data_IF_057457471035
#
_entry.id   IF_057457471035
#
_cell.length_a   1.000
_cell.length_b   1.000
_cell.length_c   1.000
_cell.angle_alpha   90.00
_cell.angle_beta   90.00
_cell.angle_gamma   90.00
#
_symmetry.space_group_name_H-M   'P 1'
#
loop_
_entity.id
_entity.type
_entity.pdbx_description
1 polymer ?
#
# COMPACT_ATOMS: atom_id res chain seq x y z
N UNK A 1 -18.05 16.54 -8.66
CA UNK A 1 -18.47 17.70 -7.41
C UNK A 1 -19.73 17.86 -7.16
N UNK A 2 -20.42 16.68 -6.25
CA UNK A 2 -21.29 17.31 -5.55
C UNK A 2 -21.29 17.41 -3.97
N UNK A 3 -19.77 17.69 -4.08
CA UNK A 3 -19.17 17.56 -2.44
C UNK A 3 -18.83 18.97 -1.97
N UNK A 4 -19.36 20.00 -2.86
CA UNK A 4 -19.12 21.39 -2.50
C UNK A 4 -19.77 22.53 -2.33
N UNK A 5 -21.12 21.80 -2.28
CA UNK A 5 -22.40 22.89 -2.09
C UNK A 5 -23.13 22.31 -0.79
N UNK A 6 -23.07 22.11 0.43
CA UNK A 6 -24.03 22.30 1.29
C UNK A 6 -24.53 23.89 1.79
N UNK A 7 -24.95 24.62 0.99
CA UNK A 7 -26.11 25.93 1.14
C UNK A 7 -27.20 25.71 -0.09
N UNK A 8 -28.51 26.34 0.72
CA UNK A 8 -29.43 26.62 -0.26
C UNK A 8 -28.96 28.09 -0.26
N UNK A 9 -28.79 28.36 -1.42
CA UNK A 9 -28.97 29.79 -2.62
C UNK A 9 -29.43 29.40 -3.67
N UNK A 10 -30.56 30.54 -4.08
CA UNK A 10 -31.48 30.00 -5.05
C UNK A 10 -30.82 30.87 -6.02
N UNK A 11 -29.74 31.49 -6.11
CA UNK A 11 -29.31 32.04 -7.88
C UNK A 11 -28.55 31.48 -8.69
N UNK A 12 -28.71 30.90 -9.31
CA UNK A 12 -28.30 29.83 -10.45
C UNK A 12 -27.77 30.70 -11.68
N UNK A 13 -27.41 31.64 -11.98
CA UNK A 13 -27.57 32.47 -12.93
C UNK A 13 -25.69 32.51 -13.18
N UNK A 14 -24.88 32.91 -12.41
CA UNK A 14 -23.53 32.60 -12.42
C UNK A 14 -22.48 30.96 -12.38
N UNK A 15 -23.84 30.53 -12.29
CA UNK A 15 -22.72 29.29 -11.91
C UNK A 15 -23.04 27.86 -13.28
N UNK A 16 -21.81 27.70 -13.49
CA UNK A 16 -21.44 26.98 -14.36
C UNK A 16 -22.23 25.62 -14.64
N UNK A 17 -21.69 25.67 -16.09
CA UNK A 17 -22.73 23.94 -16.30
C UNK A 17 -22.70 22.87 -15.79
N UNK A 18 -23.55 22.20 -14.91
CA UNK A 18 -23.93 20.83 -14.21
C UNK A 18 -23.40 19.70 -15.51
N UNK A 19 -22.15 18.95 -15.32
CA UNK A 19 -22.03 18.38 -16.18
C UNK A 19 -21.73 16.76 -15.38
N UNK A 20 -22.27 15.83 -15.26
CA UNK A 20 -22.38 14.43 -15.16
C UNK A 20 -21.32 13.87 -15.69
N UNK A 21 -19.99 13.58 -15.34
CA UNK A 21 -18.42 12.38 -15.69
C UNK A 21 -19.41 11.05 -15.71
N UNK A 22 -19.00 10.61 -16.80
CA UNK A 22 -19.04 9.01 -17.60
C UNK A 22 -18.52 8.37 -15.93
N UNK A 23 -19.22 6.92 -15.84
CA UNK A 23 -18.65 5.90 -15.13
C UNK A 23 -16.92 5.88 -15.68
N UNK A 24 -16.49 6.30 -16.65
CA UNK A 24 -15.71 5.70 -17.72
C UNK A 24 -14.11 6.53 -17.32
N UNK A 25 -14.50 8.13 -16.09
CA UNK A 25 -13.64 8.46 -16.33
C UNK A 25 -12.73 8.29 -14.97
N UNK A 26 -11.48 7.96 -14.95
CA UNK A 26 -10.77 7.87 -13.89
C UNK A 26 -10.98 8.26 -12.53
N UNK A 27 -11.14 7.81 -11.59
CA UNK A 27 -11.06 8.52 -9.94
C UNK A 27 -12.14 9.63 -9.73
N UNK A 28 -13.17 9.40 -10.18
CA UNK A 28 -14.41 9.71 -9.83
C UNK A 28 -15.35 8.93 -8.97
N UNK A 29 -16.14 9.63 -7.90
CA UNK A 29 -17.12 8.95 -7.68
C UNK A 29 -17.57 7.62 -8.34
N UNK A 30 -18.28 7.98 -9.36
CA UNK A 30 -18.97 6.73 -10.37
C UNK A 30 -18.02 5.83 -10.55
N UNK A 31 -16.62 6.05 -11.19
CA UNK A 31 -15.79 5.16 -11.20
C UNK A 31 -15.60 3.92 -9.87
N UNK A 32 -14.89 5.02 -8.74
CA UNK A 32 -14.66 4.19 -7.68
C UNK A 32 -15.66 3.37 -7.21
N UNK A 33 -17.34 3.63 -7.23
CA UNK A 33 -18.40 2.94 -7.14
C UNK A 33 -18.23 1.69 -7.87
N UNK A 34 -18.30 1.75 -9.40
CA UNK A 34 -18.18 0.50 -10.11
C UNK A 34 -16.95 -0.24 -9.89
N UNK A 35 -16.22 -0.30 -9.53
CA UNK A 35 -14.72 -1.07 -8.82
C UNK A 35 -15.24 -1.49 -7.34
N UNK A 36 -15.55 -1.23 -6.68
CA UNK A 36 -16.16 -1.42 -5.16
C UNK A 36 -17.31 -2.45 -5.83
N UNK A 37 -18.09 -2.09 -6.67
CA UNK A 37 -19.45 -3.46 -6.76
C UNK A 37 -18.53 -4.60 -7.40
N UNK A 38 -17.78 -4.57 -8.46
CA UNK A 38 -17.17 -5.67 -9.07
C UNK A 38 -16.24 -6.13 -8.36
N UNK A 39 -15.56 -5.85 -7.42
CA UNK A 39 -14.71 -6.42 -5.66
C UNK A 39 -16.25 -7.13 -5.15
N UNK A 40 -17.32 -6.65 -4.53
CA UNK A 40 -18.14 -6.87 -3.85
C UNK A 40 -19.00 -8.42 -4.81
N UNK A 41 -18.92 -8.10 -6.23
CA UNK A 41 -19.78 -9.08 -6.79
C UNK A 41 -18.90 -10.20 -6.79
N UNK A 42 -17.22 -10.22 -7.50
CA UNK A 42 -16.14 -11.23 -7.22
C UNK A 42 -16.11 -12.24 -5.59
N UNK A 43 -16.28 -11.23 -4.81
CA UNK A 43 -16.59 -11.52 -3.19
C UNK A 43 -17.74 -12.85 -3.21
N UNK A 44 -18.81 -11.71 -3.67
CA UNK A 44 -20.24 -12.96 -3.88
C UNK A 44 -20.42 -14.55 -4.74
N UNK A 45 -19.37 -14.16 -5.88
CA UNK A 45 -19.50 -15.52 -6.38
C UNK A 45 -18.30 -15.97 -6.09
N UNK A 46 -17.26 -15.44 -5.79
CA UNK A 46 -16.26 -16.91 -4.85
C UNK A 46 -15.65 -16.95 -3.58
N UNK A 47 -16.74 -16.45 -3.29
CA UNK A 47 -16.79 -16.60 -1.36
C UNK A 47 -15.82 -15.16 -1.25
N UNK A 48 -15.19 -15.61 0.32
CA UNK A 48 -13.87 -14.29 0.52
C UNK A 48 -12.65 -15.16 0.25
N UNK A 49 -12.21 -13.39 0.01
CA UNK A 49 -10.28 -13.54 -0.59
C UNK A 49 -9.62 -14.48 0.07
N UNK A 50 -8.63 -14.99 -0.39
CA UNK A 50 -7.87 -15.78 0.55
C UNK A 50 -6.59 -15.25 1.10
N UNK A 51 -5.76 -14.29 -0.15
CA UNK A 51 -4.88 -13.08 0.44
C UNK A 51 -5.63 -11.43 0.20
N UNK A 52 -5.20 -11.02 1.47
CA UNK A 52 -5.07 -9.21 1.27
C UNK A 52 -3.45 -9.01 1.47
N UNK A 53 -3.07 -8.87 0.32
CA UNK A 53 -1.41 -8.18 0.15
C UNK A 53 -1.62 -6.99 -0.28
N UNK A 54 -0.90 -5.86 0.61
CA UNK A 54 -0.60 -4.66 0.40
C UNK A 54 0.94 -4.54 0.19
N UNK A 55 0.66 -3.40 -0.60
CA UNK A 55 2.96 -3.25 -1.23
C UNK A 55 2.52 -2.21 -1.17
N UNK A 56 3.92 -1.40 -0.57
CA UNK A 56 3.73 0.04 -0.80
C UNK A 56 5.52 -0.09 -1.27
N UNK A 57 5.55 1.68 -2.20
CA UNK A 57 6.41 2.01 -2.63
C UNK A 57 7.57 2.42 -1.67
N UNK A 58 9.03 2.18 -2.33
CA UNK A 58 10.06 2.52 -0.94
C UNK A 58 10.76 3.05 -1.75
N UNK A 59 10.86 4.53 -1.17
CA UNK A 59 11.71 5.34 -2.28
C UNK A 59 13.40 5.44 -1.70
N UNK A 60 13.91 4.21 -1.38
CA UNK A 60 15.04 3.72 -1.19
C UNK A 60 15.33 3.05 -2.03
N UNK A 61 14.59 2.12 -3.04
CA UNK A 61 14.92 1.14 -4.09
C UNK A 61 15.85 1.89 -4.84
N UNK A 62 16.62 1.34 -5.13
CA UNK A 62 17.95 1.69 -6.21
C UNK A 62 17.28 2.32 -7.73
N UNK A 63 16.79 1.70 -8.15
CA UNK A 63 16.32 2.50 -9.42
C UNK A 63 15.73 3.66 -9.01
N UNK A 64 15.20 4.16 -7.77
CA UNK A 64 14.52 5.35 -7.67
C UNK A 64 16.09 6.04 -7.41
N UNK A 65 17.10 5.87 -6.09
CA UNK A 65 17.93 6.74 -5.98
C UNK A 65 18.93 6.66 -7.00
N UNK A 66 19.58 6.40 -7.54
CA UNK A 66 20.04 5.84 -8.61
C UNK A 66 19.62 7.13 -10.40
N UNK A 67 18.06 7.51 -10.29
CA UNK A 67 17.93 8.51 -11.10
C UNK A 67 17.85 9.61 -10.43
N UNK A 68 17.53 10.05 -9.30
CA UNK A 68 17.95 11.14 -8.22
C UNK A 68 19.33 12.28 -8.86
N UNK A 69 18.98 13.32 -8.77
CA UNK A 69 20.09 14.51 -9.10
C UNK A 69 20.48 14.36 -7.35
N UNK A 70 21.77 14.80 -6.95
CA UNK A 70 22.56 15.38 -5.52
C UNK A 70 21.85 15.84 -4.44
N UNK A 71 21.02 16.84 -5.48
CA UNK A 71 20.29 17.37 -4.18
C UNK A 71 18.62 17.31 -4.73
N UNK A 72 18.33 16.02 -4.94
CA UNK A 72 16.78 15.89 -4.89
C UNK A 72 16.37 14.67 -4.30
N UNK A 73 15.51 14.89 -4.17
CA UNK A 73 14.84 13.32 -2.85
C UNK A 73 13.96 12.72 -3.67
N UNK A 74 13.56 11.58 -3.26
CA UNK A 74 12.30 10.87 -3.80
C UNK A 74 11.14 11.63 -3.63
N UNK A 75 10.83 12.98 -2.99
CA UNK A 75 9.49 13.52 -3.29
C UNK A 75 9.82 14.75 -3.99
N UNK A 76 10.92 14.95 -4.65
CA UNK A 76 10.47 15.71 -5.50
C UNK A 76 10.12 15.28 -6.54
N UNK A 77 10.90 14.17 -7.20
CA UNK A 77 10.18 13.38 -8.31
C UNK A 77 9.15 11.99 -7.98
N UNK A 78 8.15 12.57 -7.85
CA UNK A 78 7.20 11.69 -7.83
C UNK A 78 6.77 10.90 -9.26
N UNK A 79 7.29 11.45 -10.20
CA UNK A 79 7.08 10.60 -11.64
C UNK A 79 8.10 9.42 -11.73
N UNK A 80 9.23 9.58 -10.86
CA UNK A 80 10.07 8.39 -10.87
C UNK A 80 9.43 7.36 -9.83
N UNK A 81 9.40 7.54 -8.59
CA UNK A 81 8.35 7.27 -7.90
C UNK A 81 7.58 6.14 -8.35
N UNK A 82 6.60 6.40 -8.94
CA UNK A 82 5.15 6.10 -9.67
C UNK A 82 5.82 5.10 -10.55
N UNK A 83 6.79 5.30 -11.83
CA UNK A 83 7.17 4.47 -12.30
C UNK A 83 7.80 3.10 -11.75
N UNK A 84 8.58 3.74 -11.01
CA UNK A 84 9.46 2.41 -10.43
C UNK A 84 8.11 1.79 -10.05
N UNK A 85 7.27 2.25 -8.90
CA UNK A 85 6.43 1.07 -8.31
C UNK A 85 5.66 0.88 -9.02
N UNK A 86 5.17 1.22 -10.16
CA UNK A 86 4.24 0.88 -11.34
C UNK A 86 5.23 -1.20 -12.17
N UNK A 87 6.46 -0.46 -12.15
CA UNK A 87 7.23 -1.54 -12.43
C UNK A 87 7.69 -3.16 -11.49
N UNK A 88 7.51 -2.52 -10.54
CA UNK A 88 7.52 -3.75 -9.59
C UNK A 88 6.32 -4.45 -8.82
N UNK A 89 5.60 -3.41 -9.00
CA UNK A 89 3.82 -4.07 -9.06
C UNK A 89 3.89 -4.59 -10.40
N UNK A 90 3.99 -4.82 -11.53
CA UNK A 90 4.03 -5.58 -12.64
C UNK A 90 4.77 -6.69 -12.48
N UNK A 91 5.81 -6.80 -11.69
CA UNK A 91 6.50 -8.10 -11.62
C UNK A 91 6.21 -8.72 -10.78
N UNK A 92 5.46 -8.25 -9.25
CA UNK A 92 4.72 -9.12 -8.17
C UNK A 92 3.76 -9.72 -8.92
N UNK A 93 2.92 -8.89 -9.84
CA UNK A 93 1.52 -9.42 -10.06
C UNK A 93 2.03 -10.59 -10.96
N UNK A 94 3.04 -10.64 -11.89
CA UNK A 94 3.56 -11.60 -12.32
C UNK A 94 3.92 -13.26 -11.66
N UNK A 95 4.76 -12.83 -10.93
CA UNK A 95 4.55 -13.80 -9.62
C UNK A 95 3.65 -14.56 -9.22
N UNK A 96 2.94 -13.16 -8.81
CA UNK A 96 1.74 -14.12 -8.10
C UNK A 96 1.09 -15.08 -9.59
N UNK A 97 0.23 -14.23 -10.91
CA UNK A 97 -0.18 -14.89 -11.49
C UNK A 97 0.44 -15.98 -12.67
N UNK A 98 1.72 -15.96 -12.90
CA UNK A 98 2.48 -16.40 -13.94
C UNK A 98 3.34 -17.56 -13.20
N UNK A 99 4.20 -16.96 -12.05
CA UNK A 99 4.73 -17.94 -11.20
C UNK A 99 3.95 -18.92 -10.02
N UNK A 100 2.95 -18.61 -10.04
CA UNK A 100 1.92 -19.18 -9.23
C UNK A 100 2.69 -19.23 -8.00
N UNK A 101 3.69 -18.10 -6.94
CA UNK A 101 3.95 -18.40 -5.92
C UNK A 101 3.15 -18.47 -4.63
N UNK A 102 1.66 -18.71 -4.94
CA UNK A 102 0.66 -19.10 -3.59
C UNK A 102 -0.19 -20.00 -4.07
N UNK A 103 0.01 -20.72 -5.35
CA UNK A 103 -0.96 -21.41 -6.18
C UNK A 103 -1.38 -20.90 -7.11
N UNK A 104 -2.62 -21.55 -7.60
CA UNK A 104 -3.11 -20.85 -8.59
C UNK A 104 -4.37 -20.39 -8.20
N UNK A 105 -4.79 -19.00 -9.38
CA UNK A 105 -6.21 -17.76 -8.68
C UNK A 105 -7.41 -18.63 -9.93
N UNK A 106 -8.41 -17.79 -9.02
CA UNK A 106 -9.26 -18.14 -9.82
C UNK A 106 -9.86 -15.90 -10.33
N UNK A 107 -9.48 -15.46 -9.32
CA UNK A 107 -9.90 -13.96 -9.33
C UNK A 107 -8.75 -13.17 -8.98
N UNK A 108 -8.26 -12.03 -9.09
CA UNK A 108 -7.55 -10.92 -8.32
C UNK A 108 -8.38 -9.48 -8.23
N UNK A 109 -8.71 -8.74 -7.75
CA UNK A 109 -8.90 -7.55 -7.31
C UNK A 109 -7.60 -6.84 -6.63
N UNK A 110 -7.68 -5.34 -7.24
CA UNK A 110 -6.78 -4.75 -7.18
C UNK A 110 -7.20 -3.03 -6.69
N UNK A 111 -6.68 -2.08 -5.77
CA UNK A 111 -6.69 -0.35 -6.13
C UNK A 111 -5.30 -0.29 -5.92
N UNK A 112 -4.99 0.75 -6.99
CA UNK A 112 -3.97 1.35 -6.26
C UNK A 112 -3.92 2.75 -5.94
N UNK A 113 -3.71 3.25 -4.47
CA UNK A 113 -4.00 4.79 -3.87
C UNK A 113 -2.73 5.76 -4.17
N UNK A 114 -3.09 6.57 -4.18
CA UNK A 114 -1.92 7.80 -4.45
C UNK A 114 -2.61 8.36 -3.24
N UNK A 115 -1.39 8.49 -2.02
CA UNK A 115 -1.61 9.31 -0.88
C UNK A 115 -0.90 10.74 -1.07
N UNK A 116 -2.02 11.77 -0.44
CA UNK A 116 -1.48 13.52 -1.10
C UNK A 116 -0.16 13.55 0.25
N UNK A 117 0.11 12.55 0.85
CA UNK A 117 1.84 12.48 1.95
C UNK A 117 2.18 11.42 1.83
N UNK A 118 1.71 10.16 1.36
CA UNK A 118 2.50 8.69 1.40
C UNK A 118 2.70 8.35 -0.06
N UNK A 119 3.47 7.34 -0.05
CA UNK A 119 3.43 6.50 -1.03
C UNK A 119 2.69 6.18 -1.72
N UNK A 120 2.76 5.37 -3.05
CA UNK A 120 1.66 4.83 -3.65
C UNK A 120 1.71 3.37 -3.24
N UNK A 121 1.19 3.24 -2.70
CA UNK A 121 0.28 1.58 -2.23
C UNK A 121 -0.43 0.87 -3.13
N UNK A 122 -0.10 -0.49 -3.34
CA UNK A 122 -1.42 -1.71 -3.99
C UNK A 122 -2.02 -2.33 -2.98
N UNK A 123 -3.58 -2.43 -2.64
CA UNK A 123 -4.21 -3.46 -1.99
C UNK A 123 -4.66 -4.70 -3.14
N UNK A 124 -4.14 -5.54 -3.44
CA UNK A 124 -4.76 -6.84 -3.76
C UNK A 124 -5.69 -7.99 -2.62
N UNK A 125 -6.89 -8.15 -3.46
CA UNK A 125 -7.50 -9.53 -3.00
C UNK A 125 -6.96 -10.39 -3.89
N UNK A 126 -6.57 -11.55 -3.24
CA UNK A 126 -6.20 -13.09 -3.88
C UNK A 126 -7.41 -13.95 -3.91
N UNK A 127 -7.85 -14.58 -5.07
CA UNK A 127 -9.13 -15.17 -4.73
C UNK A 127 -8.29 -16.29 -5.31
N UNK A 128 -7.98 -17.54 -4.31
CA UNK A 128 -6.94 -19.21 -4.62
C UNK A 128 -8.17 -20.05 -5.51
N UNK A 129 -7.69 -20.93 -6.29
CA UNK A 129 -8.59 -21.92 -6.91
C UNK A 129 -9.04 -23.24 -6.09
N UNK A 130 -7.49 -23.93 -5.58
CA UNK A 130 -7.39 -24.54 -4.93
C UNK A 130 -7.73 -24.79 -3.25
N UNK A 131 -8.69 -25.68 -3.10
CA UNK A 131 -8.51 -26.04 -1.31
C UNK A 131 -7.73 -26.36 -0.75
N UNK A 132 -6.56 -27.09 -1.43
CA UNK A 132 -4.91 -27.32 -1.08
C UNK A 132 -4.23 -26.23 -0.42
N UNK A 133 -4.32 -25.33 -1.72
CA UNK A 133 -4.23 -23.73 -1.49
C UNK A 133 -4.69 -22.77 -0.77
N UNK A 134 -5.68 -23.12 0.14
CA UNK A 134 -6.16 -22.22 1.21
C UNK A 134 -5.26 -22.62 2.38
N UNK A 135 -5.00 -21.45 3.03
CA UNK A 135 -4.28 -21.17 4.75
C UNK A 135 -5.64 -21.72 6.00
N UNK A 136 -5.56 -23.03 5.59
CA UNK A 136 -6.70 -23.67 6.36
C UNK A 136 -6.52 -23.92 7.70
N UNK A 137 -4.84 -24.51 8.00
CA UNK A 137 -4.60 -24.54 8.97
C UNK A 137 -3.71 -23.52 9.88
N UNK A 138 -3.03 -23.97 10.83
CA UNK A 138 -1.88 -23.00 11.52
C UNK A 138 -0.54 -23.03 10.88
N UNK A 139 -0.49 -24.79 10.64
CA UNK A 139 1.03 -24.68 10.06
C UNK A 139 1.31 -24.36 7.87
N UNK A 140 0.03 -24.14 7.47
CA UNK A 140 0.32 -23.38 6.35
C UNK A 140 0.32 -21.84 6.43
N UNK A 141 -0.71 -21.40 7.65
CA UNK A 141 -0.17 -19.93 7.75
C UNK A 141 0.89 -19.74 7.77
N UNK A 142 1.81 -20.62 9.03
CA UNK A 142 2.88 -20.10 9.58
C UNK A 142 3.81 -20.38 8.58
N UNK A 143 4.01 -21.35 7.15
CA UNK A 143 4.45 -21.59 6.21
C UNK A 143 4.76 -20.44 5.20
N UNK A 144 3.69 -19.38 5.46
CA UNK A 144 3.64 -18.46 4.23
C UNK A 144 3.66 -16.71 5.30
N UNK A 145 3.34 -16.64 6.45
CA UNK A 145 3.62 -15.87 6.94
C UNK A 145 4.26 -15.87 8.39
N UNK A 146 5.51 -15.40 8.80
CA UNK A 146 5.89 -15.31 9.69
C UNK A 146 6.34 -13.29 10.11
N UNK A 147 6.09 -13.29 11.80
CA UNK A 147 6.21 -12.18 12.52
C UNK A 147 7.74 -12.33 13.07
N UNK A 148 8.78 -12.84 13.01
CA UNK A 148 9.43 -13.29 13.00
C UNK A 148 11.09 -12.78 12.36
N UNK A 149 12.19 -12.13 13.08
CA UNK A 149 13.21 -11.37 12.09
C UNK A 149 13.70 -12.60 11.93
N UNK A 150 13.98 -12.99 10.70
CA UNK A 150 14.69 -14.29 9.97
C UNK A 150 16.18 -14.34 10.33
N UNK A 151 16.77 -15.64 10.58
CA UNK A 151 18.12 -15.95 11.47
C UNK A 151 18.71 -15.49 9.76
N UNK A 152 19.82 -14.29 10.63
CA UNK A 152 21.56 -14.16 9.92
C UNK A 152 22.08 -14.83 9.05
N UNK A 153 22.44 -16.11 10.07
CA UNK A 153 23.36 -17.51 9.71
C UNK A 153 22.93 -18.11 8.58
N UNK A 154 21.59 -18.72 8.79
CA UNK A 154 20.66 -19.07 7.92
C UNK A 154 20.27 -18.56 6.64
N UNK A 155 19.62 -17.33 6.65
CA UNK A 155 19.01 -16.39 5.72
C UNK A 155 19.46 -14.79 5.64
N UNK A 156 20.98 -14.34 5.55
CA UNK A 156 21.41 -13.36 5.36
C UNK A 156 20.43 -12.45 4.59
N UNK A 157 20.14 -12.67 3.18
CA UNK A 157 19.44 -11.75 2.62
C UNK A 157 18.00 -11.18 3.05
N UNK A 158 17.26 -12.56 3.41
CA UNK A 158 15.79 -12.13 3.73
C UNK A 158 15.99 -11.30 5.59
N UNK A 159 17.35 -11.47 6.80
CA UNK A 159 17.46 -10.81 7.49
C UNK A 159 17.48 -9.30 7.07
N UNK A 160 18.52 -9.19 6.33
CA UNK A 160 19.14 -7.83 6.14
C UNK A 160 17.47 -7.09 5.69
N UNK A 161 16.57 -7.49 4.85
CA UNK A 161 15.58 -6.68 3.74
C UNK A 161 14.83 -6.70 4.83
N UNK A 162 14.68 -7.46 6.38
CA UNK A 162 13.50 -7.34 7.03
C UNK A 162 14.34 -6.20 8.38
N UNK A 163 15.35 -6.18 8.44
CA UNK A 163 15.91 -5.51 9.56
C UNK A 163 16.35 -4.26 9.04
N UNK A 164 16.35 -3.67 7.50
CA UNK A 164 16.39 -2.66 7.60
C UNK A 164 15.09 -1.71 6.73
N UNK A 165 14.12 -2.95 6.46
CA UNK A 165 12.74 -2.18 5.84
C UNK A 165 11.71 -2.38 6.99
N UNK A 166 11.53 -3.48 7.99
CA UNK A 166 10.21 -3.53 8.54
C UNK A 166 10.55 -3.30 10.04
N UNK A 167 11.61 -2.83 10.75
CA UNK A 167 12.20 -2.74 12.06
C UNK A 167 11.91 -1.21 12.05
N UNK A 168 11.40 -0.92 13.34
CA UNK A 168 11.33 0.92 13.88
C UNK A 168 12.78 0.80 13.61
N UNK A 169 13.21 1.94 13.27
CA UNK A 169 14.76 2.56 13.12
C UNK A 169 15.21 2.62 14.75
N UNK A 170 15.81 3.16 15.15
CA UNK A 170 16.38 3.94 16.45
C UNK A 170 15.53 5.34 16.41
N UNK A 171 15.21 5.59 17.72
CA UNK A 171 14.62 6.72 18.18
C UNK A 171 14.62 6.88 19.46
N UNK A 172 13.87 7.64 19.80
CA UNK A 172 14.33 8.34 21.60
C UNK A 172 15.16 8.88 21.71
N UNK A 173 16.66 8.71 22.68
CA UNK A 173 17.40 9.05 23.49
C UNK A 173 18.68 8.91 22.19
N UNK A 174 18.78 7.47 21.54
CA UNK A 174 19.67 7.35 20.64
C UNK A 174 19.60 8.06 19.11
N UNK A 175 18.33 8.15 18.48
CA UNK A 175 18.28 9.31 17.43
C UNK A 175 17.00 10.35 18.05
N UNK A 176 17.12 11.15 18.15
CA UNK A 176 16.32 12.58 18.67
C UNK A 176 15.34 13.12 17.26
N UNK A 177 16.40 13.11 16.09
CA UNK A 177 15.75 13.10 15.29
C UNK A 177 14.90 12.52 14.02
N UNK A 178 14.64 11.27 14.47
CA UNK A 178 13.86 10.40 13.93
C UNK A 178 12.19 11.00 13.48
N UNK A 179 11.84 10.64 12.44
CA UNK A 179 10.81 11.56 11.70
C UNK A 179 9.46 10.92 13.10
N UNK A 180 9.61 9.68 13.86
CA UNK A 180 8.90 9.69 15.00
C UNK A 180 8.85 10.42 16.43
N UNK A 181 9.89 11.58 16.28
CA UNK A 181 9.64 12.23 17.59
C UNK A 181 9.09 13.38 17.82
N UNK A 182 8.11 13.28 18.59
CA UNK A 182 7.22 14.37 18.95
C UNK A 182 7.04 15.09 20.43
N UNK A 183 7.06 16.35 20.42
CA UNK A 183 6.93 16.73 21.71
C UNK A 183 5.29 15.99 22.42
N UNK A 184 5.79 15.73 23.80
CA UNK A 184 4.55 15.65 24.22
C UNK A 184 3.81 17.46 25.00
N UNK A 185 2.61 16.97 25.65
CA UNK A 185 2.16 18.01 26.33
C UNK A 185 3.12 18.83 27.28
N UNK A 186 4.01 18.24 27.45
CA UNK A 186 4.91 18.86 28.82
C UNK A 186 6.10 19.76 27.77
N UNK A 187 6.26 19.38 26.77
CA UNK A 187 7.53 19.64 26.12
C UNK A 187 8.50 18.56 25.88
N UNK A 188 8.61 17.26 26.43
CA UNK A 188 9.31 16.63 25.94
C UNK A 188 9.26 15.68 25.02
N UNK A 189 10.64 15.32 24.33
CA UNK A 189 10.35 14.38 23.05
C UNK A 189 10.32 13.34 23.28
N UNK A 190 9.62 12.40 22.86
CA UNK A 190 8.89 11.33 23.03
C UNK A 190 8.81 10.48 21.34
N UNK A 191 8.93 9.13 21.22
CA UNK A 191 8.45 8.25 20.37
C UNK A 191 7.02 8.41 19.91
N UNK A 192 6.37 8.55 19.04
CA UNK A 192 4.66 8.68 18.71
C UNK A 192 4.22 7.05 18.70
N UNK A 193 5.25 6.23 18.56
CA UNK A 193 4.88 5.05 18.62
C UNK A 193 4.87 4.20 19.97
N UNK A 194 5.90 4.98 20.76
CA UNK A 194 5.85 4.44 21.88
C UNK A 194 7.17 3.80 22.03
N UNK A 195 8.16 3.79 21.35
CA UNK A 195 9.71 3.16 21.48
C UNK A 195 10.46 3.73 22.01
N UNK A 196 11.28 3.24 23.04
CA UNK A 196 11.47 2.01 23.15
C UNK A 196 9.89 1.44 23.75
N UNK A 197 10.01 -0.06 23.33
CA UNK A 197 8.62 -0.33 24.13
C UNK A 197 9.69 -1.41 25.41
N UNK A 198 9.58 -1.21 26.33
CA UNK A 198 9.60 -2.03 27.90
C UNK A 198 9.24 -3.43 27.23
#
# INVERSE_FOLDING_TARGET
LADATSESSNDLSEKGVQVILPSSFASVPRFMSGLYQDAMALSRFFGKPTLFITFTANPKWKETTDELEPDQTAMDRPDIIARVFNLKCRELLDDIKKKNIFGTYKAVVRTIEYQKRGLPHVHILLFLDNEKDRFDTSEKIDSIISAEIPDADTDKDLYNIVTKNMMHGPCGDINPKSPCMVEDAFGIMKCSKGFPKD
#
